data_IF_422910820063
#
_entry.id   IF_422910820063
#
_cell.length_a   1.000
_cell.length_b   1.000
_cell.length_c   1.000
_cell.angle_alpha   90.00
_cell.angle_beta   90.00
_cell.angle_gamma   90.00
#
_symmetry.space_group_name_H-M   'P 1'
#
loop_
_entity.id
_entity.type
_entity.pdbx_description
1 polymer ?
#
# COMPACT_ATOMS: atom_id res chain seq x y z
N UNK A 1 -2.68 13.96 15.02
CA UNK A 1 -2.40 14.26 16.43
C UNK A 1 -3.00 14.28 17.44
N UNK A 2 -4.72 14.73 17.18
CA UNK A 2 -5.50 14.29 18.56
C UNK A 2 -5.69 13.80 19.34
N UNK A 3 -5.55 12.08 18.21
CA UNK A 3 -5.80 10.79 18.18
C UNK A 3 -4.53 10.22 19.08
N UNK A 4 -3.89 10.69 18.99
CA UNK A 4 -2.43 10.43 19.66
C UNK A 4 -2.04 11.23 20.64
N UNK A 5 -2.67 12.13 21.21
CA UNK A 5 -2.96 12.79 22.43
C UNK A 5 -3.73 11.61 23.46
N UNK A 6 -5.00 11.37 22.95
CA UNK A 6 -5.71 10.79 23.08
C UNK A 6 -5.71 9.43 23.77
N UNK A 7 -4.74 8.78 22.77
CA UNK A 7 -3.93 7.37 22.90
C UNK A 7 -2.90 7.32 24.00
N UNK A 8 -2.22 8.28 24.04
CA UNK A 8 -1.02 8.52 25.24
C UNK A 8 -1.70 8.66 26.65
N UNK A 9 -3.01 9.74 26.59
CA UNK A 9 -3.75 10.05 27.62
C UNK A 9 -4.63 8.32 28.58
N UNK A 10 -4.81 7.75 27.33
CA UNK A 10 -5.45 6.30 27.51
C UNK A 10 -4.11 5.43 27.61
N UNK A 11 -3.24 5.47 27.86
CA UNK A 11 -2.12 4.64 28.45
C UNK A 11 -1.37 3.49 27.36
N UNK A 12 -1.42 3.56 26.04
CA UNK A 12 -0.32 3.77 24.99
C UNK A 12 0.72 3.74 25.54
N UNK A 13 1.72 3.02 24.93
CA UNK A 13 3.32 3.95 25.25
C UNK A 13 3.91 3.75 24.61
N UNK A 14 3.53 3.75 22.73
CA UNK A 14 4.26 4.56 21.50
C UNK A 14 3.44 5.02 20.49
N UNK A 15 3.72 5.73 20.51
CA UNK A 15 3.19 6.85 19.17
C UNK A 15 4.16 6.81 17.92
N UNK A 16 3.51 6.76 16.36
CA UNK A 16 4.78 6.65 15.31
C UNK A 16 4.22 8.27 14.72
N UNK A 17 5.17 8.94 14.77
CA UNK A 17 5.39 10.40 14.47
C UNK A 17 6.12 10.17 13.19
N UNK A 18 5.91 11.66 12.74
CA UNK A 18 7.29 11.90 11.66
C UNK A 18 7.81 13.32 12.06
N UNK A 19 8.88 13.59 11.21
CA UNK A 19 9.33 15.14 11.55
C UNK A 19 8.78 16.34 10.48
N UNK A 20 8.94 17.11 10.98
CA UNK A 20 7.40 17.85 10.50
C UNK A 20 7.58 18.08 8.84
N UNK A 21 8.67 18.67 8.60
CA UNK A 21 9.06 18.44 6.77
C UNK A 21 8.40 17.36 5.97
N UNK A 22 8.17 16.02 6.45
CA UNK A 22 7.62 14.52 6.40
C UNK A 22 6.31 14.79 7.05
N UNK A 23 5.70 15.25 7.58
CA UNK A 23 4.93 14.92 8.48
C UNK A 23 3.62 15.33 7.74
N UNK A 24 2.00 14.62 8.62
CA UNK A 24 1.17 14.96 8.21
C UNK A 24 0.58 14.46 6.33
N UNK A 25 -0.56 14.80 6.14
CA UNK A 25 -1.63 14.88 4.91
C UNK A 25 -1.37 13.40 5.14
N UNK A 26 -0.99 12.41 4.04
CA UNK A 26 -0.72 11.19 3.98
C UNK A 26 0.09 10.75 4.79
N UNK A 27 1.13 10.87 5.31
CA UNK A 27 1.92 10.71 6.51
C UNK A 27 1.63 10.85 8.08
N UNK A 28 2.74 10.20 8.99
CA UNK A 28 2.23 10.42 10.47
C UNK A 28 2.05 11.95 10.49
N UNK A 29 1.34 12.02 12.18
CA UNK A 29 1.36 13.29 12.63
C UNK A 29 2.59 13.77 13.39
N UNK A 30 3.02 15.11 12.86
CA UNK A 30 4.34 15.94 13.55
C UNK A 30 4.79 15.47 14.75
N UNK A 31 6.19 15.22 15.21
CA UNK A 31 6.78 14.86 16.59
C UNK A 31 6.94 15.90 17.20
N UNK A 32 7.28 17.23 16.71
CA UNK A 32 7.49 18.84 17.51
C UNK A 32 6.44 18.87 18.14
N UNK A 33 4.91 18.97 18.22
CA UNK A 33 4.00 19.55 18.65
C UNK A 33 3.66 18.08 19.56
N UNK A 34 3.90 17.04 19.41
CA UNK A 34 3.41 15.93 19.99
C UNK A 34 4.66 16.22 21.44
N UNK A 35 5.63 16.11 21.44
CA UNK A 35 6.98 16.22 22.42
C UNK A 35 6.59 17.80 23.02
N UNK A 36 6.62 18.99 22.37
CA UNK A 36 5.98 19.87 23.35
C UNK A 36 4.49 19.87 23.89
N UNK A 37 3.49 19.34 23.46
CA UNK A 37 2.47 19.42 24.42
C UNK A 37 2.60 18.03 25.43
N UNK A 38 3.83 16.96 25.75
CA UNK A 38 3.79 15.85 26.53
C UNK A 38 4.91 16.43 27.35
N UNK A 39 5.88 17.95 27.17
CA UNK A 39 6.71 18.03 27.72
C UNK A 39 6.38 18.10 29.51
N UNK A 40 6.64 17.89 29.99
CA UNK A 40 7.57 18.16 31.88
C UNK A 40 6.13 17.29 32.06
N UNK A 41 4.91 16.47 31.89
CA UNK A 41 4.07 15.56 32.07
C UNK A 41 4.40 14.52 32.42
N UNK A 42 3.58 13.60 32.89
CA UNK A 42 3.92 11.63 33.60
C UNK A 42 4.63 10.78 32.36
N UNK A 43 4.09 11.65 30.77
CA UNK A 43 4.08 10.83 29.59
C UNK A 43 5.06 12.10 28.70
N UNK A 44 6.36 12.77 29.20
CA UNK A 44 6.95 13.07 28.40
C UNK A 44 7.96 12.20 28.04
N UNK A 45 8.56 11.65 27.05
CA UNK A 45 9.22 10.58 26.23
C UNK A 45 10.98 11.02 26.63
N UNK A 46 11.10 12.49 27.01
CA UNK A 46 12.13 13.24 27.23
C UNK A 46 13.45 12.68 26.44
N UNK A 47 12.75 13.62 25.07
CA UNK A 47 13.32 13.82 23.77
C UNK A 47 14.08 15.42 24.09
N UNK A 48 15.00 15.55 23.63
CA UNK A 48 15.34 17.23 23.47
C UNK A 48 14.97 17.70 22.11
N UNK A 49 14.33 18.81 22.70
CA UNK A 49 12.94 19.36 21.77
C UNK A 49 14.05 20.19 20.55
N UNK A 50 15.49 21.09 21.28
CA UNK A 50 16.41 21.49 20.30
C UNK A 50 16.72 20.41 18.95
N UNK A 51 17.39 19.18 19.44
CA UNK A 51 17.91 18.41 18.78
C UNK A 51 16.85 17.90 17.87
N UNK A 52 15.76 17.64 18.04
CA UNK A 52 14.29 17.41 17.11
C UNK A 52 14.30 18.46 15.95
N UNK A 53 14.26 20.01 16.19
CA UNK A 53 13.98 20.87 15.85
C UNK A 53 15.34 20.86 14.82
N UNK A 54 17.01 21.10 15.18
CA UNK A 54 17.72 20.89 14.01
C UNK A 54 17.84 19.60 13.06
N UNK A 55 17.13 18.59 13.52
CA UNK A 55 16.98 17.42 12.61
C UNK A 55 15.46 17.65 11.57
N UNK A 56 14.90 18.79 11.83
CA UNK A 56 13.80 19.14 11.21
C UNK A 56 14.31 19.80 9.89
N UNK A 57 14.75 21.20 10.64
CA UNK A 57 15.72 21.58 9.63
C UNK A 57 16.46 21.23 8.16
N UNK A 58 17.41 19.89 8.87
CA UNK A 58 18.35 18.96 8.43
C UNK A 58 17.34 18.09 7.03
N UNK A 59 16.33 17.69 7.58
CA UNK A 59 15.69 16.96 6.34
C UNK A 59 14.75 18.32 5.77
N UNK A 60 14.43 19.76 5.80
CA UNK A 60 14.03 20.53 4.83
C UNK A 60 14.96 20.86 3.87
N UNK A 61 16.12 20.86 4.10
CA UNK A 61 17.10 21.22 3.32
C UNK A 61 17.44 20.01 2.17
N UNK A 62 17.20 18.69 2.97
CA UNK A 62 17.31 17.47 2.04
C UNK A 62 16.69 17.25 1.32
N UNK A 63 15.24 18.06 1.43
CA UNK A 63 14.25 18.00 0.87
C UNK A 63 13.96 18.54 -0.29
N UNK A 64 14.91 19.37 -0.32
CA UNK A 64 15.21 20.17 -1.74
C UNK A 64 15.72 19.49 -2.84
N UNK A 65 16.33 18.25 -2.91
CA UNK A 65 16.51 17.44 -3.70
C UNK A 65 15.44 16.29 -4.12
N UNK A 66 14.63 16.71 -3.55
CA UNK A 66 13.11 15.67 -4.11
C UNK A 66 11.82 16.41 -4.43
N UNK A 67 12.36 17.76 -4.67
CA UNK A 67 11.09 18.90 -4.72
C UNK A 67 10.13 18.23 -6.24
N UNK A 68 10.91 17.71 -6.81
CA UNK A 68 9.67 17.16 -7.89
C UNK A 68 9.14 15.96 -8.02
N UNK A 69 9.69 15.56 -6.94
CA UNK A 69 8.49 14.20 -6.15
C UNK A 69 7.56 14.85 -4.90
N UNK A 70 7.45 15.88 -4.86
CA UNK A 70 6.87 16.54 -3.56
C UNK A 70 5.45 16.59 -4.57
N UNK A 71 3.84 16.21 -3.85
CA UNK A 71 2.30 16.23 -3.99
C UNK A 71 2.48 17.16 -3.68
N UNK A 72 2.03 18.61 -5.24
CA UNK A 72 1.54 19.27 -5.35
C UNK A 72 0.04 19.85 -5.54
N UNK A 73 -0.40 18.64 -5.76
CA UNK A 73 -2.05 18.37 -6.43
C UNK A 73 -3.22 19.54 -5.61
N UNK A 74 -3.05 20.06 -4.44
CA UNK A 74 -3.57 20.69 -3.85
C UNK A 74 -3.05 21.85 -2.77
N UNK A 75 -3.70 22.92 -2.64
CA UNK A 75 -2.87 23.44 -1.53
C UNK A 75 -3.52 23.17 0.15
N UNK A 76 -4.25 22.29 0.16
CA UNK A 76 -4.90 21.95 1.77
C UNK A 76 -4.11 20.85 2.13
N UNK A 77 -3.25 20.44 2.82
CA UNK A 77 -1.90 19.61 3.63
C UNK A 77 -3.35 18.50 4.31
N UNK A 78 -4.40 18.89 4.72
CA UNK A 78 -4.98 17.69 5.10
C UNK A 78 -6.38 17.48 4.45
N UNK A 79 -6.59 15.92 3.48
CA UNK A 79 -7.54 15.88 2.73
C UNK A 79 -9.06 15.23 3.88
N UNK A 80 -9.74 16.02 3.97
CA UNK A 80 -11.28 15.45 4.88
C UNK A 80 -11.98 14.75 3.79
N UNK A 81 -12.24 14.54 2.75
CA UNK A 81 -12.33 13.83 1.95
C UNK A 81 -12.22 12.16 2.40
N UNK A 82 -11.09 11.13 2.80
CA UNK A 82 -10.74 10.45 3.68
C UNK A 82 -12.09 10.10 4.67
N UNK A 83 -12.60 10.84 5.02
CA UNK A 83 -13.70 10.44 6.14
C UNK A 83 -15.09 10.25 5.80
N UNK A 84 -15.47 10.69 4.18
CA UNK A 84 -16.01 9.79 3.27
C UNK A 84 -15.85 8.40 2.33
N UNK A 85 -14.97 8.45 1.90
CA UNK A 85 -14.60 7.46 0.81
C UNK A 85 -13.66 6.32 1.71
N UNK A 86 -12.93 6.36 2.70
CA UNK A 86 -12.41 5.59 3.16
C UNK A 86 -10.87 4.91 2.69
N UNK A 87 -10.30 5.79 1.92
CA UNK A 87 -9.38 5.14 0.63
C UNK A 87 -8.09 5.73 1.38
N UNK A 88 -7.26 5.19 1.72
CA UNK A 88 -5.94 5.29 1.82
C UNK A 88 -5.67 6.32 1.18
N UNK A 89 -4.28 7.71 1.04
CA UNK A 89 -4.08 8.42 0.49
C UNK A 89 -3.11 7.66 -0.84
N UNK A 90 -2.34 7.13 -0.30
CA UNK A 90 -1.66 6.41 -1.83
C UNK A 90 -2.21 5.33 -2.51
N UNK A 91 -3.75 5.26 -2.27
CA UNK A 91 -4.68 4.23 -3.30
C UNK A 91 -5.37 5.45 -4.44
N UNK A 92 -5.10 6.88 -3.60
CA UNK A 92 -5.82 7.61 -4.88
C UNK A 92 -5.00 7.96 -5.60
N UNK A 93 -3.76 8.59 -5.51
CA UNK A 93 -3.10 9.12 -6.31
C UNK A 93 -2.79 8.00 -7.10
N UNK A 94 -2.69 6.77 -7.28
CA UNK A 94 -2.55 5.31 -8.18
C UNK A 94 -3.92 5.41 -9.19
N UNK A 95 -4.74 5.56 -8.56
CA UNK A 95 -6.11 5.25 -8.93
C UNK A 95 -6.53 6.78 -10.10
N UNK A 96 -6.33 8.12 -9.71
CA UNK A 96 -6.07 8.75 -10.58
C UNK A 96 -5.24 9.15 -11.58
N UNK A 97 -4.16 8.33 -11.38
CA UNK A 97 -3.08 8.03 -12.68
C UNK A 97 -4.09 6.96 -13.33
N UNK A 98 -3.84 6.00 -13.04
CA UNK A 98 -4.58 5.00 -14.11
C UNK A 98 -6.49 5.80 -14.81
N UNK A 99 -6.86 6.49 -14.03
CA UNK A 99 -7.84 7.20 -14.51
C UNK A 99 -7.74 8.40 -16.10
N UNK A 100 -6.53 8.85 -15.80
CA UNK A 100 -5.92 9.91 -16.65
C UNK A 100 -5.16 9.24 -17.77
N UNK A 101 -4.48 8.06 -17.67
CA UNK A 101 -3.99 7.04 -18.12
C UNK A 101 -5.03 6.78 -19.61
N UNK A 102 -6.30 6.39 -18.96
CA UNK A 102 -7.42 5.99 -19.36
C UNK A 102 -8.06 6.75 -20.17
N UNK A 103 -7.98 8.74 -19.87
CA UNK A 103 -8.68 9.43 -20.65
C UNK A 103 -10.03 9.69 -19.77
N UNK A 104 -10.04 9.14 -18.60
CA UNK A 104 -11.32 8.81 -17.78
C UNK A 104 -11.81 9.42 -16.23
N UNK A 105 -11.06 10.79 -16.71
CA UNK A 105 -10.36 11.02 -15.15
C UNK A 105 -11.82 12.27 -14.75
N UNK A 106 -12.72 12.51 -15.66
CA UNK A 106 -14.10 12.82 -15.51
C UNK A 106 -14.74 11.93 -14.63
N UNK A 107 -14.61 10.60 -14.74
CA UNK A 107 -15.31 9.27 -13.73
C UNK A 107 -15.53 8.95 -12.52
N UNK A 108 -13.89 9.86 -12.19
CA UNK A 108 -13.72 9.54 -10.94
C UNK A 108 -14.72 9.36 -9.48
N UNK A 109 -15.59 10.22 -9.76
CA UNK A 109 -17.01 10.24 -8.42
C UNK A 109 -17.83 8.62 -8.97
N UNK A 110 -17.66 7.90 -10.10
CA UNK A 110 -18.14 6.51 -9.97
C UNK A 110 -17.65 6.12 -9.36
N UNK A 111 -16.08 5.82 -9.51
CA UNK A 111 -15.17 4.94 -8.82
C UNK A 111 -15.16 4.79 -7.62
N UNK A 112 -15.27 6.30 -7.00
CA UNK A 112 -15.58 6.50 -5.59
C UNK A 112 -16.41 5.71 -4.91
N UNK A 113 -17.82 5.69 -6.00
CA UNK A 113 -19.35 4.81 -5.39
C UNK A 113 -18.91 3.30 -5.61
N UNK A 114 -18.44 3.04 -6.40
CA UNK A 114 -17.83 1.86 -7.00
C UNK A 114 -16.62 0.99 -6.07
N UNK A 115 -16.21 1.77 -5.11
CA UNK A 115 -14.96 1.26 -4.49
C UNK A 115 -15.58 -0.13 -3.19
N UNK A 116 -16.52 0.88 -3.05
CA UNK A 116 -17.38 0.67 -1.08
C UNK A 116 -18.14 -1.36 -1.65
N UNK A 117 -19.11 -0.90 -3.11
CA UNK A 117 -19.85 -2.16 -3.75
C UNK A 117 -18.12 -3.06 -4.00
N UNK A 118 -17.65 -3.15 -4.45
CA UNK A 118 -16.81 -3.83 -5.10
C UNK A 118 -15.96 -4.21 -3.19
N UNK A 119 -15.22 -3.50 -2.12
CA UNK A 119 -14.92 -4.00 -0.76
C UNK A 119 -16.03 -4.94 -0.48
N UNK A 120 -17.49 -4.74 -0.72
CA UNK A 120 -18.24 -5.92 -0.01
C UNK A 120 -18.51 -6.85 -0.88
N UNK A 121 -18.25 -6.54 -2.39
CA UNK A 121 -18.37 -8.30 -2.72
C UNK A 121 -17.16 -8.93 -3.09
N UNK A 122 -16.40 -8.40 -2.25
CA UNK A 122 -14.97 -9.06 -1.68
C UNK A 122 -14.65 -9.62 0.14
N UNK A 123 -15.93 -9.29 0.29
CA UNK A 123 -15.88 -9.69 1.86
C UNK A 123 -15.36 -8.54 2.81
N UNK A 124 -15.25 -7.59 2.89
CA UNK A 124 -15.00 -6.73 3.45
C UNK A 124 -13.65 -6.28 3.40
N UNK A 125 -12.66 -6.67 2.80
CA UNK A 125 -11.14 -6.87 3.35
C UNK A 125 -10.62 -4.95 3.64
N UNK A 126 -9.64 -4.94 4.77
CA UNK A 126 -9.27 -4.03 5.28
C UNK A 126 -8.60 -3.70 4.09
N UNK A 127 -8.73 -1.87 4.03
CA UNK A 127 -7.66 -1.53 2.67
C UNK A 127 -6.86 -1.18 3.01
N UNK A 128 -6.28 -2.32 3.14
CA UNK A 128 -4.48 -1.76 2.85
C UNK A 128 -4.01 -2.45 1.76
N UNK A 129 -2.13 -2.38 1.78
CA UNK A 129 -1.79 -3.39 0.67
C UNK A 129 -1.66 -4.47 0.77
N UNK A 130 -1.88 -5.66 0.09
CA UNK A 130 -2.24 -5.20 -1.22
C UNK A 130 -3.90 -5.11 -1.66
N UNK A 131 -4.47 -5.25 -0.58
CA UNK A 131 -6.19 -5.09 -0.73
C UNK A 131 -6.68 -4.42 -1.50
N UNK A 132 -5.92 -2.84 -0.90
CA UNK A 132 -6.49 -1.48 -1.46
C UNK A 132 -6.22 -1.37 -2.66
N UNK A 133 -5.09 -1.71 -3.35
CA UNK A 133 -4.90 -1.81 -4.84
C UNK A 133 -5.93 -2.78 -5.48
N UNK A 134 -6.25 -3.64 -4.77
CA UNK A 134 -6.82 -4.93 -6.03
C UNK A 134 -8.31 -4.46 -6.19
N UNK A 135 -8.61 -4.11 -4.74
CA UNK A 135 -10.17 -3.51 -4.95
C UNK A 135 -9.85 -2.08 -5.65
N UNK A 136 -9.45 -1.34 -5.51
CA UNK A 136 -9.45 0.27 -6.66
C UNK A 136 -9.16 -0.33 -8.09
N UNK A 137 -7.89 -0.72 -8.32
CA UNK A 137 -8.58 -1.43 -9.74
C UNK A 137 -9.25 -2.18 -10.07
N UNK A 138 -9.87 -2.97 -9.63
CA UNK A 138 -11.08 -3.96 -9.88
C UNK A 138 -12.37 -2.89 -9.85
N UNK A 139 -12.38 -1.66 -9.17
CA UNK A 139 -13.53 -0.79 -8.99
C UNK A 139 -13.27 -0.08 -9.94
N UNK A 140 -11.86 0.86 -10.92
CA UNK A 140 -12.07 1.00 -12.11
C UNK A 140 -12.52 0.47 -13.69
N UNK A 141 -12.18 -1.36 -13.03
CA UNK A 141 -12.35 -1.46 -14.62
C UNK A 141 -13.69 -1.91 -14.26
N UNK A 142 -14.57 -1.90 -13.35
CA UNK A 142 -15.93 -1.95 -13.48
C UNK A 142 -16.88 -0.62 -13.72
N UNK A 143 -15.98 0.38 -13.45
CA UNK A 143 -16.84 1.52 -13.96
C UNK A 143 -16.14 1.63 -15.34
N UNK A 144 -15.21 1.55 -15.66
CA UNK A 144 -14.81 1.60 -17.63
C UNK A 144 -15.32 1.01 -18.17
N UNK A 145 -15.59 -0.91 -17.93
CA UNK A 145 -16.22 -1.63 -18.86
C UNK A 145 -17.45 -2.30 -18.44
N UNK A 146 -17.74 -2.13 -16.66
CA UNK A 146 -18.86 -2.74 -16.58
C UNK A 146 -18.42 -3.50 -15.37
N UNK A 147 -19.20 -4.05 -14.36
CA UNK A 147 -18.90 -4.48 -13.12
C UNK A 147 -18.81 -6.13 -13.42
N UNK A 148 -17.15 -6.64 -13.30
CA UNK A 148 -16.77 -8.17 -13.31
C UNK A 148 -16.53 -8.13 -14.86
N UNK A 149 -16.60 -7.51 -15.78
CA UNK A 149 -17.22 -8.03 -16.96
C UNK A 149 -15.49 -8.26 -17.37
N UNK A 150 -14.44 -7.60 -16.49
CA UNK A 150 -12.78 -7.75 -16.63
C UNK A 150 -12.87 -8.00 -15.10
N UNK A 151 -11.76 -9.39 -15.10
CA UNK A 151 -11.37 -9.66 -13.52
C UNK A 151 -10.26 -9.98 -13.60
N UNK A 152 -9.16 -8.87 -12.75
CA UNK A 152 -8.02 -9.00 -12.64
C UNK A 152 -7.34 -10.38 -11.78
N UNK A 153 -5.80 -10.66 -12.81
CA UNK A 153 -5.24 -11.95 -11.75
C UNK A 153 -5.56 -11.83 -10.04
N UNK A 154 -5.45 -10.48 -10.01
CA UNK A 154 -4.85 -10.64 -8.22
C UNK A 154 -6.40 -10.43 -7.68
N UNK A 155 -7.68 -10.56 -8.12
CA UNK A 155 -9.02 -10.78 -7.96
C UNK A 155 -9.63 -11.90 -7.87
N UNK A 156 -8.72 -13.10 -8.93
CA UNK A 156 -8.72 -14.24 -9.01
C UNK A 156 -8.17 -14.56 -8.26
N UNK A 157 -6.72 -14.61 -7.69
CA UNK A 157 -6.27 -15.27 -6.61
C UNK A 157 -6.67 -14.85 -5.26
N UNK A 158 -7.48 -13.53 -4.93
CA UNK A 158 -8.32 -13.37 -3.91
C UNK A 158 -9.30 -14.05 -3.62
N UNK A 159 -10.30 -14.22 -4.73
CA UNK A 159 -11.43 -15.22 -4.40
C UNK A 159 -11.26 -16.33 -4.17
N UNK A 160 -9.75 -17.08 -4.95
CA UNK A 160 -9.50 -18.61 -4.71
C UNK A 160 -8.85 -18.76 -3.43
N UNK A 161 -8.03 -17.45 -2.60
CA UNK A 161 -7.70 -17.86 -1.10
C UNK A 161 -6.15 -17.40 -0.89
N UNK A 162 -5.64 -16.95 -2.42
CA UNK A 162 -4.40 -16.93 -1.97
C UNK A 162 -3.85 -15.36 -0.74
N UNK A 163 -4.64 -14.26 -0.51
CA UNK A 163 -4.36 -13.90 0.16
C UNK A 163 -5.16 -13.95 1.33
N UNK A 164 -5.58 -15.01 1.98
CA UNK A 164 -6.47 -15.61 3.26
C UNK A 164 -7.70 -15.54 3.22
N UNK A 165 -8.17 -15.69 4.44
CA UNK A 165 -9.55 -15.67 4.50
C UNK A 165 -10.62 -14.43 4.56
N UNK A 166 -11.15 -13.45 3.84
CA UNK A 166 -12.17 -12.71 4.26
C UNK A 166 -12.74 -12.56 5.45
N UNK A 167 -12.92 -11.21 5.96
CA UNK A 167 -13.48 -11.12 7.13
C UNK A 167 -14.82 -11.06 7.44
N UNK A 168 -15.36 -10.87 5.98
CA UNK A 168 -17.23 -11.69 5.87
C UNK A 168 -17.21 -12.38 5.12
N UNK A 169 -18.46 -12.68 4.79
CA UNK A 169 -18.37 -13.74 3.31
C UNK A 169 -18.54 -13.20 2.36
N UNK A 170 -18.16 -13.35 1.02
CA UNK A 170 -17.87 -12.96 0.01
C UNK A 170 -18.94 -13.63 -1.34
N UNK A 171 -19.45 -12.02 -2.01
CA UNK A 171 -20.37 -12.78 -3.00
C UNK A 171 -20.19 -13.58 -3.44
N UNK A 172 -20.89 -15.20 -3.94
CA UNK A 172 -21.18 -16.13 -4.47
C UNK A 172 -20.78 -16.24 -5.80
N UNK A 173 -21.84 -15.37 -6.63
CA UNK A 173 -22.08 -15.21 -7.90
C UNK A 173 -20.72 -14.38 -8.43
N UNK A 174 -20.06 -13.55 -7.71
CA UNK A 174 -18.97 -12.70 -8.37
C UNK A 174 -17.66 -14.04 -8.20
N UNK A 175 -17.51 -14.68 -6.84
CA UNK A 175 -16.39 -15.54 -6.40
C UNK A 175 -17.08 -16.83 -7.38
N UNK A 176 -17.60 -17.32 -7.87
CA UNK A 176 -17.95 -18.24 -9.10
C UNK A 176 -17.49 -17.56 -10.65
N UNK A 177 -18.12 -16.18 -10.78
CA UNK A 177 -17.62 -15.92 -12.02
C UNK A 177 -16.03 -15.93 -12.29
N UNK A 178 -15.25 -15.23 -11.05
CA UNK A 178 -13.75 -15.30 -11.17
C UNK A 178 -13.16 -16.35 -11.21
N UNK A 179 -13.68 -17.42 -10.46
CA UNK A 179 -12.84 -19.14 -10.98
C UNK A 179 -13.24 -19.51 -11.87
N UNK A 180 -14.08 -19.51 -12.52
CA UNK A 180 -14.23 -19.73 -13.96
C UNK A 180 -12.94 -20.18 -14.63
N UNK A 181 -12.89 -21.73 -15.34
CA UNK A 181 -11.55 -21.76 -15.81
C UNK A 181 -10.45 -21.14 -15.29
N UNK A 182 -9.74 -21.42 -13.78
CA UNK A 182 -8.87 -20.40 -13.23
C UNK A 182 -8.25 -21.45 -12.84
N UNK A 183 -6.45 -21.80 -13.16
CA UNK A 183 -5.55 -22.33 -13.18
C UNK A 183 -5.39 -23.39 -12.11
N UNK A 184 -6.01 -22.99 -11.47
CA UNK A 184 -5.99 -23.36 -9.81
C UNK A 184 -7.01 -24.28 -9.33
N UNK A 185 -8.18 -24.27 -10.52
CA UNK A 185 -9.33 -24.56 -9.70
C UNK A 185 -10.46 -23.93 -9.60
N UNK A 186 -12.07 -24.17 -9.91
CA UNK A 186 -12.77 -23.14 -9.30
C UNK A 186 -13.25 -23.25 -7.93
N UNK A 187 -12.79 -24.87 -6.84
CA UNK A 187 -12.62 -24.68 -5.43
C UNK A 187 -11.97 -23.86 -4.72
N UNK A 188 -12.42 -22.74 -3.83
CA UNK A 188 -11.54 -21.82 -3.47
C UNK A 188 -10.42 -22.55 -2.32
N UNK A 189 -9.64 -22.60 -1.98
CA UNK A 189 -8.73 -23.09 -0.35
C UNK A 189 -9.66 -22.41 1.01
N UNK A 190 -9.32 -23.96 1.60
CA UNK A 190 -9.99 -23.27 3.01
C UNK A 190 -8.54 -23.60 3.81
N UNK A 191 -7.16 -23.45 3.42
CA UNK A 191 -5.43 -23.77 4.15
C UNK A 191 -4.81 -22.14 4.02
N UNK A 192 -3.68 -22.34 4.78
CA UNK A 192 -3.47 -21.04 4.52
C UNK A 192 -2.84 -21.29 3.18
N UNK A 193 -2.80 -19.90 2.93
CA UNK A 193 -2.03 -19.82 0.84
C UNK A 193 -0.83 -20.54 0.70
N UNK A 194 0.22 -20.41 1.63
CA UNK A 194 1.63 -20.75 1.56
C UNK A 194 1.49 -22.22 1.59
N UNK A 195 0.59 -23.26 2.35
CA UNK A 195 0.20 -24.61 1.74
C UNK A 195 0.15 -25.11 0.48
N UNK A 196 -0.34 -24.43 -0.77
CA UNK A 196 0.22 -24.95 -1.50
C UNK A 196 0.78 -23.89 -2.51
N UNK A 197 1.95 -23.66 -2.06
CA UNK A 197 3.14 -23.06 -2.29
C UNK A 197 4.26 -23.98 -2.58
N UNK A 198 5.24 -24.22 -3.73
CA UNK A 198 6.30 -25.26 -3.73
C UNK A 198 7.39 -23.83 -3.13
N UNK A 199 8.34 -24.23 -2.43
CA UNK A 199 9.32 -23.38 -2.00
C UNK A 199 10.32 -23.06 -3.28
N UNK A 200 10.66 -21.72 -3.83
CA UNK A 200 10.93 -20.83 -4.49
C UNK A 200 12.57 -21.02 -4.74
N UNK A 201 13.31 -20.79 -3.56
CA UNK A 201 14.60 -20.39 -3.19
C UNK A 201 15.15 -20.87 -4.27
N UNK A 202 14.92 -22.27 -4.35
CA UNK A 202 16.34 -23.18 -5.35
C UNK A 202 16.53 -22.87 -6.79
N UNK A 203 14.67 -22.40 -7.27
CA UNK A 203 14.73 -22.11 -8.58
C UNK A 203 15.61 -20.39 -8.93
N UNK A 204 15.77 -19.70 -7.39
CA UNK A 204 15.98 -18.24 -7.51
C UNK A 204 17.19 -18.41 -7.63
N UNK A 205 17.86 -19.34 -6.52
CA UNK A 205 19.81 -19.49 -6.88
C UNK A 205 20.10 -19.65 -8.38
N UNK A 206 19.23 -21.06 -9.32
CA UNK A 206 19.17 -21.03 -10.45
C UNK A 206 19.42 -19.94 -11.55
N UNK A 207 18.39 -19.36 -11.35
CA UNK A 207 18.15 -18.02 -12.17
C UNK A 207 18.78 -17.20 -12.09
N UNK A 208 19.70 -17.11 -10.66
CA UNK A 208 20.78 -16.17 -10.10
C UNK A 208 22.51 -16.18 -10.46
N UNK A 209 22.47 -17.34 -11.00
CA UNK A 209 23.95 -18.24 -11.36
C UNK A 209 24.59 -17.78 -11.94
N UNK A 210 25.88 -17.35 -11.63
CA UNK A 210 26.81 -16.41 -12.24
C UNK A 210 26.63 -14.89 -12.05
N UNK A 211 25.32 -14.73 -11.05
CA UNK A 211 25.58 -12.95 -11.24
C UNK A 211 25.41 -12.33 -10.01
N UNK A 212 24.24 -13.25 -8.58
CA UNK A 212 24.21 -13.21 -7.53
C UNK A 212 24.88 -13.76 -6.55
N UNK A 213 26.03 -12.63 -5.94
CA UNK A 213 27.19 -12.80 -5.33
C UNK A 213 26.94 -13.54 -3.69
N UNK A 214 25.51 -13.19 -3.12
CA UNK A 214 25.12 -13.12 -1.86
C UNK A 214 23.96 -14.00 -1.86
N UNK A 215 23.49 -14.36 -0.17
CA UNK A 215 21.81 -14.16 -0.07
C UNK A 215 21.01 -12.76 -0.53
N UNK A 216 21.39 -12.17 -0.60
CA UNK A 216 20.37 -11.13 -0.67
C UNK A 216 20.29 -10.87 -1.95
N UNK A 217 21.02 -10.54 -3.02
CA UNK A 217 20.89 -10.64 -4.62
C UNK A 217 20.03 -11.93 -5.18
N UNK A 218 19.66 -13.15 -4.39
CA UNK A 218 19.05 -14.06 -4.25
C UNK A 218 17.79 -13.83 -3.97
N UNK A 219 17.55 -13.09 -3.07
CA UNK A 219 16.57 -12.91 -2.47
C UNK A 219 15.52 -11.45 -3.10
N UNK A 220 16.28 -10.70 -3.93
CA UNK A 220 16.41 -8.93 -4.73
C UNK A 220 15.36 -10.12 -5.70
N UNK A 221 16.01 -11.07 -6.68
CA UNK A 221 15.28 -12.03 -7.37
C UNK A 221 14.23 -12.57 -6.99
N UNK A 222 14.49 -13.09 -6.21
CA UNK A 222 12.84 -14.21 -5.27
C UNK A 222 11.87 -13.29 -5.14
N UNK A 223 12.14 -11.78 -4.43
CA UNK A 223 10.37 -10.92 -4.67
C UNK A 223 9.96 -10.10 -5.83
N UNK A 224 11.57 -9.86 -6.96
CA UNK A 224 11.20 -9.46 -8.04
C UNK A 224 12.08 -9.59 -9.24
N UNK A 225 11.68 -10.96 -9.90
CA UNK A 225 12.38 -11.94 -10.72
C UNK A 225 13.08 -11.05 -11.51
N UNK A 226 12.03 -9.93 -12.52
CA UNK A 226 12.52 -9.55 -13.88
C UNK A 226 12.88 -8.26 -13.46
N UNK A 227 12.41 -7.29 -13.09
CA UNK A 227 13.28 -6.08 -12.04
C UNK A 227 14.77 -6.33 -11.25
N UNK A 228 14.56 -7.62 -10.14
CA UNK A 228 15.84 -7.85 -9.62
C UNK A 228 16.64 -8.26 -10.21
N UNK A 229 16.47 -9.11 -11.36
CA UNK A 229 17.50 -9.49 -12.35
C UNK A 229 18.25 -8.44 -12.96
N UNK A 230 17.68 -7.49 -14.24
CA UNK A 230 17.94 -6.46 -14.26
C UNK A 230 18.68 -5.31 -13.48
N UNK A 231 18.39 -5.23 -12.34
CA UNK A 231 19.19 -4.17 -11.55
C UNK A 231 20.57 -4.84 -10.96
N UNK A 232 20.79 -6.77 -10.57
CA UNK A 232 21.83 -6.67 -10.53
C UNK A 232 22.79 -7.74 -11.30
N UNK A 233 22.06 -7.48 -12.51
CA UNK A 233 23.01 -7.21 -14.01
C UNK A 233 23.78 -5.98 -13.74
N UNK A 234 23.02 -4.82 -13.56
CA UNK A 234 23.63 -3.44 -13.28
C UNK A 234 24.60 -2.82 -12.12
N UNK A 235 24.00 -3.68 -10.91
CA UNK A 235 24.93 -3.96 -9.94
C UNK A 235 26.14 -4.16 -9.67
N UNK A 236 26.42 -5.22 -10.77
CA UNK A 236 27.59 -5.84 -11.06
C UNK A 236 28.43 -5.68 -12.45
N UNK A 237 28.15 -4.56 -13.39
CA UNK A 237 28.59 -4.23 -14.57
C UNK A 237 28.37 -5.60 -15.81
N UNK A 238 27.44 -6.26 -15.44
CA UNK A 238 27.30 -7.59 -16.42
C UNK A 238 26.44 -6.70 -17.61
N UNK A 239 25.53 -5.83 -17.72
CA UNK A 239 25.13 -5.12 -19.05
C UNK A 239 26.11 -4.41 -19.77
N UNK A 240 26.40 -5.10 -20.62
CA UNK A 240 26.90 -4.58 -22.02
C UNK A 240 25.77 -4.13 -22.87
#
# INVERSE_FOLDING_TARGET
SISCLKASEAGVDVIDCALAPLALRSAQPAVEPILAALHGTERDPGLELDQIFELGQYMEEMMQKYKDFLNTTRVAVIDTNVLKHQIPGGMITNLVAQLKEAKALDRLPEVYEEIPRTRKDMGYPPLVTPTSQIVGVQAVLNVLFGRYKVITQQVKDYFYGLYGRPPAPVNPEVQKLALKGYPRGEEPIDCRAADVLEPEMEKAREATKGIAKDRGDVLIYALYPQVGLDFLKKKYGVEG
#
